data_IF_002638510182
#
_entry.id   IF_002638510182
#
_cell.length_a   1.000
_cell.length_b   1.000
_cell.length_c   1.000
_cell.angle_alpha   90.00
_cell.angle_beta   90.00
_cell.angle_gamma   90.00
#
_symmetry.space_group_name_H-M   'P 1'
#
loop_
_entity.id
_entity.type
_entity.pdbx_description
1 polymer ?
#
# COMPACT_ATOMS: atom_id res chain seq x y z
N UNK A 1 35.44 -11.40 -5.12
CA UNK A 1 34.75 -11.76 -3.90
C UNK A 1 34.80 -9.57 -3.37
N UNK A 2 33.82 -9.48 -2.07
CA UNK A 2 33.78 -8.67 -1.68
C UNK A 2 35.15 -7.76 -0.58
N UNK A 3 35.47 -6.98 -0.90
CA UNK A 3 36.79 -6.63 0.07
C UNK A 3 37.42 -5.57 0.66
N UNK A 4 38.36 -5.19 1.06
CA UNK A 4 38.68 -3.97 1.83
C UNK A 4 39.99 -3.51 0.95
N UNK A 5 40.07 -2.34 0.05
CA UNK A 5 40.76 -1.37 -0.66
C UNK A 5 41.02 -0.38 -0.12
N UNK A 6 42.13 -0.06 -0.08
CA UNK A 6 43.02 1.16 0.54
C UNK A 6 41.86 2.11 1.39
N UNK A 7 41.33 0.97 2.56
CA UNK A 7 40.75 1.57 3.76
C UNK A 7 39.41 1.47 3.17
N UNK A 8 38.38 1.29 2.28
CA UNK A 8 37.40 1.25 1.71
C UNK A 8 36.65 0.07 1.45
N UNK A 9 35.59 0.02 1.89
CA UNK A 9 35.12 -1.50 1.21
C UNK A 9 34.43 -1.63 -0.22
N UNK A 10 34.74 -2.30 -1.04
CA UNK A 10 34.44 -2.47 -2.38
C UNK A 10 33.86 -3.25 -2.64
N UNK A 11 32.38 -2.99 -3.05
CA UNK A 11 31.00 -4.59 -3.40
C UNK A 11 31.34 -4.92 -4.87
N UNK A 12 31.64 -6.17 -4.77
CA UNK A 12 31.54 -6.86 -6.04
C UNK A 12 30.46 -7.53 -6.33
N UNK A 13 29.13 -6.43 -6.61
CA UNK A 13 27.94 -6.91 -6.81
C UNK A 13 27.82 -7.93 -8.35
N UNK A 14 27.21 -9.21 -8.50
CA UNK A 14 27.16 -10.09 -9.64
C UNK A 14 25.64 -10.30 -9.58
N UNK A 15 25.07 -10.02 -10.75
CA UNK A 15 23.93 -10.24 -10.75
C UNK A 15 23.58 -11.71 -11.19
N UNK A 16 22.17 -12.44 -11.24
CA UNK A 16 22.17 -13.74 -12.11
C UNK A 16 21.89 -13.77 -13.47
N UNK A 17 21.24 -12.68 -13.57
CA UNK A 17 20.67 -12.30 -15.34
C UNK A 17 20.96 -10.78 -15.73
N UNK A 18 20.84 -10.67 -16.51
CA UNK A 18 20.52 -9.12 -17.27
C UNK A 18 19.49 -8.27 -16.54
N UNK A 19 19.88 -7.40 -16.44
CA UNK A 19 18.71 -6.34 -15.92
C UNK A 19 18.05 -5.80 -16.61
N UNK A 20 16.66 -5.96 -16.29
CA UNK A 20 15.35 -4.97 -17.05
C UNK A 20 15.66 -3.76 -16.66
N UNK A 21 15.11 -2.47 -18.25
CA UNK A 21 15.20 -1.14 -18.24
C UNK A 21 14.86 -0.79 -16.62
N UNK A 22 13.29 -0.97 -16.03
CA UNK A 22 13.10 -0.61 -14.80
C UNK A 22 13.87 -1.05 -13.95
N UNK A 23 14.68 -1.80 -13.54
CA UNK A 23 15.81 -2.27 -12.55
C UNK A 23 16.95 -1.53 -12.65
N UNK A 24 17.16 -0.70 -13.70
CA UNK A 24 18.54 -0.17 -13.50
C UNK A 24 18.43 0.98 -12.87
N UNK A 25 17.33 1.59 -12.44
CA UNK A 25 17.23 2.52 -11.34
C UNK A 25 17.33 2.45 -10.07
N UNK A 26 16.82 1.37 -10.04
CA UNK A 26 16.77 0.70 -8.55
C UNK A 26 18.18 0.38 -8.62
N UNK A 27 18.86 0.23 -9.22
CA UNK A 27 20.74 -0.24 -9.00
C UNK A 27 20.99 1.14 -9.03
N UNK A 28 20.74 1.78 -9.27
CA UNK A 28 21.49 3.43 -9.18
C UNK A 28 21.42 4.07 -8.11
N UNK A 29 20.01 3.64 -7.21
CA UNK A 29 19.80 3.94 -6.11
C UNK A 29 20.51 3.14 -5.32
N UNK A 30 20.37 1.81 -5.29
CA UNK A 30 21.13 0.98 -4.73
C UNK A 30 22.48 1.28 -4.05
N UNK A 31 23.15 1.64 -5.42
CA UNK A 31 24.68 1.57 -5.43
C UNK A 31 25.14 3.44 -4.78
N UNK A 32 24.06 4.54 -5.07
CA UNK A 32 24.27 4.99 -3.81
C UNK A 32 24.14 5.36 -2.50
N UNK A 33 23.08 4.20 -2.68
CA UNK A 33 23.20 4.28 -1.06
C UNK A 33 24.09 3.17 0.00
N UNK A 34 24.69 2.88 -1.04
CA UNK A 34 25.82 1.92 -0.34
C UNK A 34 26.88 2.27 -0.10
N UNK A 35 27.41 3.35 -1.54
CA UNK A 35 28.43 4.21 -1.39
C UNK A 35 28.55 5.69 -0.73
N UNK A 36 27.35 5.89 0.15
CA UNK A 36 27.07 6.71 1.10
C UNK A 36 27.01 6.00 2.84
N UNK A 37 27.76 4.79 2.52
CA UNK A 37 27.98 4.09 3.86
C UNK A 37 28.92 3.86 4.26
N UNK A 38 29.37 4.12 5.48
CA UNK A 38 30.84 4.38 6.10
C UNK A 38 30.89 3.04 6.87
N UNK A 39 31.38 2.12 5.63
CA UNK A 39 31.39 1.13 6.76
C UNK A 39 33.17 0.49 7.69
N UNK A 40 32.73 0.41 9.67
CA UNK A 40 33.76 0.07 10.15
C UNK A 40 34.80 -1.15 10.12
N UNK A 41 35.69 -1.30 9.56
CA UNK A 41 36.86 -2.67 9.73
C UNK A 41 36.82 -3.40 10.77
N UNK A 42 36.13 -2.57 11.86
CA UNK A 42 36.83 -3.16 13.78
C UNK A 42 35.90 -3.28 14.48
N UNK A 43 34.24 -3.16 13.87
CA UNK A 43 33.09 -2.82 14.33
C UNK A 43 32.41 -3.92 13.83
N UNK A 44 31.65 -4.93 14.80
CA UNK A 44 30.68 -5.93 14.79
C UNK A 44 29.32 -5.49 14.41
N UNK A 45 28.92 -6.06 13.30
CA UNK A 45 27.48 -5.88 13.18
C UNK A 45 26.18 -6.05 14.23
N UNK A 46 25.50 -5.34 14.44
CA UNK A 46 24.66 -5.24 15.45
C UNK A 46 23.55 -5.06 15.19
N UNK A 47 22.14 -5.22 16.00
CA UNK A 47 20.98 -5.15 15.40
C UNK A 47 20.64 -3.56 16.38
N UNK A 48 19.88 -2.67 15.80
CA UNK A 48 19.24 -1.23 16.60
C UNK A 48 18.03 -1.59 16.30
N UNK A 49 17.16 -0.90 17.21
CA UNK A 49 15.81 -0.64 17.35
C UNK A 49 15.91 0.57 16.91
N UNK A 50 15.64 1.36 15.66
CA UNK A 50 15.52 2.52 15.46
C UNK A 50 14.00 3.55 16.06
N UNK A 51 13.01 3.05 16.68
CA UNK A 51 12.02 3.69 17.26
C UNK A 51 12.23 3.67 18.72
N UNK A 52 13.66 3.56 19.08
CA UNK A 52 14.09 4.12 20.37
C UNK A 52 15.45 4.34 20.64
N UNK A 53 15.30 5.93 20.84
CA UNK A 53 17.20 6.46 21.09
C UNK A 53 18.33 5.49 21.81
N UNK A 54 17.81 4.62 22.66
CA UNK A 54 18.40 4.08 23.35
C UNK A 54 19.55 2.72 22.00
N UNK A 55 18.35 2.41 21.16
CA UNK A 55 18.73 1.60 20.22
C UNK A 55 18.64 0.16 20.55
N UNK A 56 18.10 0.52 22.05
CA UNK A 56 17.48 -1.12 22.47
C UNK A 56 16.68 -1.44 21.89
N UNK A 57 16.48 -2.91 21.62
CA UNK A 57 14.84 -2.96 21.27
C UNK A 57 14.39 -3.50 22.47
N UNK A 58 12.73 -3.69 22.94
CA UNK A 58 12.31 -3.81 23.61
C UNK A 58 10.52 -4.17 23.79
N UNK A 59 9.92 -5.15 24.41
CA UNK A 59 8.12 -5.57 23.66
C UNK A 59 7.41 -3.74 23.85
N UNK A 60 7.92 -3.42 24.98
CA UNK A 60 7.24 -2.37 25.53
C UNK A 60 7.33 -1.40 23.88
N UNK A 61 8.05 -0.84 23.98
CA UNK A 61 8.55 0.20 22.88
C UNK A 61 7.82 -0.34 21.56
N UNK A 62 8.22 -1.74 21.11
CA UNK A 62 7.64 -2.19 20.17
C UNK A 62 5.93 -2.24 20.03
N UNK A 63 4.99 -2.14 21.19
CA UNK A 63 3.71 -2.14 21.29
C UNK A 63 3.38 -0.33 21.00
N UNK A 64 3.92 0.03 21.87
CA UNK A 64 3.73 1.30 21.62
C UNK A 64 3.98 2.21 19.92
N UNK A 65 5.18 1.86 19.32
CA UNK A 65 5.23 1.91 17.91
C UNK A 65 4.39 1.55 16.93
N UNK A 66 3.66 -0.04 17.38
CA UNK A 66 2.42 -0.56 16.61
C UNK A 66 1.37 -0.05 16.80
N UNK A 67 1.28 0.65 18.36
CA UNK A 67 -0.29 0.84 18.95
C UNK A 67 -0.18 2.72 17.96
N UNK A 68 0.79 3.26 18.34
CA UNK A 68 0.58 4.63 17.79
C UNK A 68 0.49 4.71 16.37
N UNK A 69 1.32 3.89 15.62
CA UNK A 69 0.85 3.76 14.24
C UNK A 69 -0.44 3.33 13.70
N UNK A 70 -1.25 2.53 14.32
CA UNK A 70 -2.77 1.99 14.08
C UNK A 70 -3.73 3.58 14.35
N UNK A 71 -2.84 4.38 15.62
CA UNK A 71 -3.44 5.38 16.21
C UNK A 71 -3.81 6.15 14.83
N UNK A 72 -2.90 6.05 14.12
CA UNK A 72 -2.64 7.12 13.11
C UNK A 72 -3.31 6.95 11.87
N UNK A 73 -3.23 5.61 11.36
CA UNK A 73 -4.03 5.12 10.74
C UNK A 73 -5.48 4.33 11.35
N UNK A 74 -6.08 5.47 11.16
CA UNK A 74 -7.13 5.64 12.31
C UNK A 74 -7.99 4.57 11.88
N UNK A 75 -8.44 4.06 13.16
CA UNK A 75 -8.93 2.59 13.59
C UNK A 75 -10.27 2.06 11.99
N UNK A 76 -9.47 1.23 11.59
CA UNK A 76 -10.27 0.72 10.31
C UNK A 76 -11.04 -0.10 11.05
N UNK A 77 -12.12 0.23 11.74
CA UNK A 77 -12.95 -0.53 12.31
C UNK A 77 -13.56 -0.94 11.02
N UNK A 78 -13.19 -1.93 9.95
CA UNK A 78 -14.29 -2.39 9.19
C UNK A 78 -15.60 -2.60 9.47
N UNK A 79 -16.67 -2.40 9.37
CA UNK A 79 -17.80 -2.63 10.25
C UNK A 79 -18.43 -4.11 9.63
N UNK A 80 -18.12 -4.79 10.91
CA UNK A 80 -18.24 -5.96 10.61
C UNK A 80 -19.65 -6.11 9.80
N UNK A 81 -20.48 -5.50 9.96
CA UNK A 81 -21.41 -5.71 8.52
C UNK A 81 -21.51 -6.10 7.36
N UNK A 82 -20.53 -5.60 6.19
CA UNK A 82 -20.28 -6.63 5.29
C UNK A 82 -20.38 -8.22 5.42
N UNK A 83 -19.73 -8.79 6.42
CA UNK A 83 -19.32 -10.30 6.40
C UNK A 83 -21.00 -10.15 6.24
N UNK A 84 -22.42 -9.74 7.23
CA UNK A 84 -23.42 -10.20 7.24
C UNK A 84 -23.99 -10.23 6.27
N UNK A 85 -23.48 -8.96 4.71
CA UNK A 85 -23.90 -9.10 3.10
C UNK A 85 -24.59 -10.75 2.52
N UNK A 86 -25.35 -11.20 2.13
CA UNK A 86 -25.50 -12.37 1.66
C UNK A 86 -24.46 -12.12 0.29
N UNK A 87 -23.48 -12.44 0.32
CA UNK A 87 -22.52 -12.29 -0.98
C UNK A 87 -21.71 -13.80 -1.13
N UNK A 88 -20.80 -14.21 -2.32
CA UNK A 88 -20.28 -15.15 -2.23
C UNK A 88 -18.75 -14.90 -1.96
N UNK A 89 -18.67 -15.79 -1.38
CA UNK A 89 -17.02 -15.84 -0.32
C UNK A 89 -16.08 -14.59 -0.87
N UNK A 90 -16.14 -14.78 -2.48
CA UNK A 90 -15.19 -14.25 -3.40
C UNK A 90 -15.55 -12.66 -3.07
N UNK A 91 -16.28 -12.17 -2.80
CA UNK A 91 -16.72 -11.00 -2.68
C UNK A 91 -16.45 -10.39 -1.50
N UNK A 92 -16.72 -10.89 -0.11
CA UNK A 92 -16.39 -10.63 1.34
C UNK A 92 -14.88 -10.92 0.94
N UNK A 93 -13.86 -11.79 0.17
CA UNK A 93 -12.45 -11.84 0.09
C UNK A 93 -11.81 -10.14 -0.14
N UNK A 94 -12.60 -10.00 -1.69
CA UNK A 94 -12.28 -8.65 -2.39
C UNK A 94 -12.32 -7.26 -1.37
N UNK A 95 -13.99 -7.35 -0.72
CA UNK A 95 -14.13 -6.10 -0.11
C UNK A 95 -13.21 -6.13 1.72
N UNK A 96 -12.49 -7.30 2.24
CA UNK A 96 -12.00 -7.13 2.83
C UNK A 96 -10.23 -7.19 2.57
N UNK A 97 -9.92 -7.39 1.60
CA UNK A 97 -8.56 -6.64 0.90
C UNK A 97 -8.78 -5.34 0.08
N UNK A 98 -10.17 -4.34 0.01
CA UNK A 98 -9.80 -3.67 -0.67
C UNK A 98 -10.37 -2.16 1.12
N UNK A 99 -11.08 -2.77 1.62
CA UNK A 99 -10.58 -2.01 3.11
C UNK A 99 -9.58 -2.06 3.53
N UNK A 100 -8.71 -2.87 3.73
CA UNK A 100 -7.10 -2.87 4.36
C UNK A 100 -6.20 -2.66 2.73
N UNK A 101 -6.23 -2.19 2.28
CA UNK A 101 -5.00 -1.45 0.91
C UNK A 101 -4.60 -3.06 0.97
N UNK A 102 -5.55 -3.90 0.37
CA UNK A 102 -4.82 -5.19 0.13
C UNK A 102 -4.84 -5.51 -1.52
N UNK A 103 -5.20 -4.22 -2.68
CA UNK A 103 -5.92 -4.72 -3.56
C UNK A 103 -4.62 -3.79 -4.51
N UNK A 104 -3.75 -3.99 -5.72
CA UNK A 104 -2.43 -3.41 -6.28
C UNK A 104 -3.08 -2.56 -7.04
N UNK A 105 -3.70 -1.35 -6.39
CA UNK A 105 -3.49 0.26 -6.92
C UNK A 105 -2.54 0.94 -6.97
N UNK A 106 -1.94 1.79 -7.49
CA UNK A 106 -1.32 2.33 -7.50
C UNK A 106 -0.25 3.09 -6.20
N UNK A 107 -1.81 3.79 -6.01
CA UNK A 107 -1.32 4.38 -4.12
C UNK A 107 -1.31 3.05 -3.27
N UNK A 108 -1.34 1.82 -2.92
CA UNK A 108 -1.06 0.58 -2.19
C UNK A 108 0.46 0.14 -2.49
N UNK A 109 0.51 0.50 -4.24
CA UNK A 109 1.68 0.05 -4.66
C UNK A 109 2.68 1.01 -4.42
N UNK A 110 2.75 1.54 -4.22
CA UNK A 110 3.46 3.14 -4.05
C UNK A 110 4.10 3.04 -2.41
N UNK A 111 2.83 3.07 -1.52
CA UNK A 111 3.02 2.59 -0.36
C UNK A 111 3.77 1.35 0.24
N UNK A 112 4.07 0.45 -0.56
CA UNK A 112 4.50 -0.83 -0.62
C UNK A 112 6.18 -0.53 -1.43
N UNK A 113 6.69 0.54 -1.84
CA UNK A 113 7.61 1.06 -2.04
C UNK A 113 7.97 0.07 -3.45
N UNK A 114 6.89 0.22 -4.51
CA UNK A 114 7.03 -0.22 -5.61
C UNK A 114 7.30 1.14 -6.45
N UNK A 115 8.39 1.10 -7.19
CA UNK A 115 8.08 2.43 -8.05
C UNK A 115 7.59 2.56 -9.47
N UNK A 116 6.56 3.06 -9.63
CA UNK A 116 6.13 3.40 -10.81
C UNK A 116 6.57 4.71 -12.07
N UNK A 117 6.04 4.10 -13.12
CA UNK A 117 6.26 5.65 -13.97
C UNK A 117 5.29 6.85 -14.04
N UNK A 118 4.96 7.90 -14.24
CA UNK A 118 3.85 9.05 -14.04
C UNK A 118 3.08 8.36 -14.59
N UNK A 119 3.00 7.56 -16.07
CA UNK A 119 1.53 7.47 -16.62
C UNK A 119 1.31 6.34 -16.27
N UNK A 120 2.11 5.57 -15.60
CA UNK A 120 1.43 4.12 -14.89
C UNK A 120 0.36 4.92 -13.49
N UNK A 121 0.90 5.70 -12.97
CA UNK A 121 0.07 6.51 -11.58
C UNK A 121 -1.14 7.10 -11.94
N UNK A 122 -1.79 6.94 -13.15
CA UNK A 122 -3.08 7.67 -13.72
C UNK A 122 -3.91 6.40 -13.57
N UNK A 123 -5.40 6.95 -13.99
CA UNK A 123 -6.21 5.91 -13.81
C UNK A 123 -6.63 5.43 -15.19
N UNK A 124 -6.80 4.33 -15.01
CA UNK A 124 -6.65 2.88 -16.46
C UNK A 124 -7.53 3.46 -17.72
N UNK A 125 -8.60 3.97 -16.95
CA UNK A 125 -9.65 4.38 -17.43
C UNK A 125 -9.64 5.56 -18.52
N UNK A 126 -9.87 6.64 -17.70
CA UNK A 126 -9.61 8.20 -18.18
C UNK A 126 -8.23 8.76 -18.27
N UNK A 127 -7.40 8.41 -18.02
CA UNK A 127 -5.89 8.82 -17.75
C UNK A 127 -5.73 10.71 -17.51
N UNK A 128 -6.60 10.69 -16.59
CA UNK A 128 -6.93 12.20 -16.59
C UNK A 128 -6.44 12.14 -14.54
N UNK A 129 -7.36 11.16 -13.62
CA UNK A 129 -6.76 11.56 -12.35
C UNK A 129 -5.85 10.42 -11.65
N UNK A 130 -5.20 10.72 -10.37
CA UNK A 130 -3.90 9.70 -10.13
C UNK A 130 -5.33 8.33 -9.92
N UNK A 131 -4.59 7.16 -10.18
CA UNK A 131 -5.27 6.28 -9.41
C UNK A 131 -5.39 6.03 -7.87
N UNK A 132 -6.32 5.90 -7.82
CA UNK A 132 -6.78 5.73 -5.73
C UNK A 132 -7.86 5.02 -5.59
N UNK A 133 -7.63 4.38 -4.37
CA UNK A 133 -9.14 3.60 -4.24
C UNK A 133 -10.43 4.30 -4.14
N UNK A 134 -10.20 5.10 -4.13
CA UNK A 134 -11.82 5.91 -3.88
C UNK A 134 -12.28 6.33 -5.02
N UNK A 135 -11.29 6.67 -6.19
CA UNK A 135 -11.52 7.33 -7.62
C UNK A 135 -12.24 5.75 -8.28
N UNK A 136 -11.23 5.11 -8.26
CA UNK A 136 -11.93 3.63 -8.80
C UNK A 136 -12.82 2.85 -8.80
N UNK A 137 -12.77 2.95 -7.11
CA UNK A 137 -14.60 2.50 -6.90
C UNK A 137 -15.79 3.38 -6.99
N UNK A 138 -15.66 4.82 -6.55
CA UNK A 138 -16.04 5.62 -6.22
C UNK A 138 -16.41 6.71 -7.49
N UNK A 139 -15.28 7.68 -7.61
CA UNK A 139 -15.62 9.21 -7.91
C UNK A 139 -15.15 9.06 -9.58
N UNK A 140 -14.41 7.99 -10.42
CA UNK A 140 -14.29 7.66 -11.32
C UNK A 140 -15.28 7.81 -12.54
N UNK A 141 -15.37 8.26 -13.24
CA UNK A 141 -16.61 8.36 -14.63
C UNK A 141 -17.56 7.26 -14.81
N UNK A 142 -16.66 6.36 -15.25
CA UNK A 142 -17.19 5.06 -15.33
C UNK A 142 -18.03 3.72 -14.13
N UNK A 143 -17.29 4.08 -13.15
CA UNK A 143 -17.77 3.61 -11.39
C UNK A 143 -18.94 4.57 -11.52
N UNK A 144 -19.06 5.58 -11.18
CA UNK A 144 -20.13 6.41 -11.34
C UNK A 144 -21.38 5.94 -11.94
N UNK A 145 -20.99 5.63 -13.50
CA UNK A 145 -21.92 5.14 -14.11
C UNK A 145 -22.68 4.07 -13.36
N UNK A 146 -21.87 3.15 -13.34
CA UNK A 146 -21.65 1.57 -13.15
C UNK A 146 -22.78 1.70 -11.84
N UNK A 147 -22.50 2.34 -10.82
CA UNK A 147 -23.60 2.49 -9.48
C UNK A 147 -24.16 3.46 -9.54
N UNK A 148 -24.55 4.58 -10.45
CA UNK A 148 -25.87 4.83 -10.63
C UNK A 148 -26.93 4.01 -11.55
N UNK A 149 -26.61 2.98 -12.31
CA UNK A 149 -27.08 1.78 -13.15
C UNK A 149 -27.25 0.64 -12.19
N UNK A 150 -26.63 0.59 -10.75
CA UNK A 150 -27.06 -0.51 -10.09
C UNK A 150 -28.28 -0.06 -8.61
N UNK A 151 -27.93 1.24 -8.77
CA UNK A 151 -29.05 2.00 -8.13
C UNK A 151 -30.53 2.32 -8.28
N UNK A 152 -30.01 2.54 -9.47
CA UNK A 152 -31.94 2.89 -10.16
C UNK A 152 -32.48 1.38 -9.76
N UNK A 153 -31.65 0.09 -10.01
CA UNK A 153 -32.64 -1.61 -10.11
C UNK A 153 -33.03 -1.71 -8.51
N UNK A 154 -32.52 -0.39 -8.06
CA UNK A 154 -33.12 -0.54 -6.12
C UNK A 154 -33.90 0.46 -6.01
N UNK A 155 -34.13 1.19 -6.77
CA UNK A 155 -35.03 2.84 -7.02
C UNK A 155 -34.23 3.55 -5.50
N UNK A 156 -33.06 3.75 -5.74
CA UNK A 156 -32.10 4.37 -4.53
C UNK A 156 -31.03 5.38 -5.17
N UNK A 157 -32.09 6.42 -5.96
CA UNK A 157 -31.42 7.54 -7.01
C UNK A 157 -30.98 8.53 -5.31
N UNK A 158 -29.09 7.96 -5.02
CA UNK A 158 -28.45 9.08 -3.52
C UNK A 158 -27.08 9.55 -4.11
N UNK A 159 -26.71 10.41 -4.00
CA UNK A 159 -25.01 10.87 -4.26
C UNK A 159 -24.41 9.96 -3.76
N UNK A 160 -23.21 9.44 -4.65
CA UNK A 160 -22.16 8.37 -4.29
C UNK A 160 -21.95 9.16 -3.16
N UNK A 161 -21.31 8.55 -2.11
CA UNK A 161 -20.00 8.51 -1.67
C UNK A 161 -18.24 8.82 -1.99
N UNK A 162 -17.77 9.76 -1.60
CA UNK A 162 -16.46 9.90 -2.06
C UNK A 162 -15.62 9.03 -1.37
N UNK A 163 -16.07 8.25 -0.65
CA UNK A 163 -14.99 7.38 -0.24
C UNK A 163 -15.32 5.82 -0.01
N UNK A 164 -14.99 4.73 0.21
CA UNK A 164 -15.49 3.28 -0.07
C UNK A 164 -16.02 2.86 1.00
N UNK A 165 -15.55 3.38 2.03
CA UNK A 165 -16.17 2.65 3.63
C UNK A 165 -17.20 3.53 3.30
N UNK A 166 -17.46 4.49 2.93
CA UNK A 166 -18.93 5.33 3.31
C UNK A 166 -19.90 4.76 2.03
N UNK A 167 -19.31 4.57 1.11
CA UNK A 167 -20.57 3.46 -0.33
C UNK A 167 -21.09 2.13 0.53
N UNK A 168 -20.02 1.44 1.10
CA UNK A 168 -20.74 0.45 1.72
C UNK A 168 -21.59 0.49 3.01
N UNK A 169 -21.29 1.43 3.96
CA UNK A 169 -22.37 1.51 4.60
C UNK A 169 -23.48 2.83 4.35
N UNK A 170 -23.70 2.97 3.14
CA UNK A 170 -24.27 3.55 2.19
C UNK A 170 -26.05 2.75 1.47
N UNK A 171 -25.00 1.46 1.08
CA UNK A 171 -25.80 0.63 0.74
C UNK A 171 -26.91 -0.03 1.47
N UNK A 172 -28.30 0.67 1.38
CA UNK A 172 -29.38 0.01 2.78
C UNK A 172 -29.28 -1.45 2.62
N UNK A 173 -29.31 -1.96 4.28
CA UNK A 173 -29.03 -3.27 4.60
C UNK A 173 -30.15 -4.35 3.65
N UNK A 174 -29.94 -4.89 2.93
CA UNK A 174 -31.29 -5.56 2.15
C UNK A 174 -31.60 -6.65 3.22
N UNK A 175 -33.23 -5.83 3.81
CA UNK A 175 -34.43 -6.64 4.30
C UNK A 175 -34.06 -7.78 5.52
N UNK A 176 -34.26 -7.30 6.19
CA UNK A 176 -34.84 -8.54 7.60
C UNK A 176 -35.50 -9.20 6.72
N UNK A 177 -35.19 -10.09 7.24
CA UNK A 177 -35.74 -11.60 6.65
C UNK A 177 -36.82 -11.93 7.78
#
# INVERSE_FOLDING_TARGET
MDGWVDGRWEWQLRWRRNRFEWEVSQEHQLLQAIENTNFQRDQVDSWSWECEPSGMFSVKSAYTTIYDSSSLVGETNVPYFFWSIPAPSKVHYFMWRLVNSGIPIVDNLIRRNITLEPQQTLCPFFKSDAETVSHIFCTCPLSDKVWKQCLSWINCPSPLPMQVIQHLSFLPGMLHS
#
